data_IF_403554654911
#
_entry.id   IF_403554654911
#
_cell.length_a   1.000
_cell.length_b   1.000
_cell.length_c   1.000
_cell.angle_alpha   90.00
_cell.angle_beta   90.00
_cell.angle_gamma   90.00
#
_symmetry.space_group_name_H-M   'P 1'
#
loop_
_entity.id
_entity.type
_entity.pdbx_description
1 polymer ?
#
# COMPACT_ATOMS: atom_id res chain seq x y z
N UNK A 1 -1.42 42.28 -18.42
CA UNK A 1 -1.29 41.27 -18.63
C UNK A 1 0.01 40.74 -17.51
N UNK A 2 -0.52 39.66 -16.90
CA UNK A 2 0.54 39.05 -15.58
C UNK A 2 1.94 38.59 -16.51
N UNK A 3 3.15 38.92 -16.89
CA UNK A 3 4.51 38.48 -17.36
C UNK A 3 3.93 36.89 -16.65
N UNK A 4 4.59 36.17 -17.43
CA UNK A 4 4.59 34.96 -17.08
C UNK A 4 6.18 34.69 -17.04
N UNK A 5 6.77 35.40 -17.49
CA UNK A 5 8.68 35.27 -17.40
C UNK A 5 9.07 36.35 -16.47
N UNK A 6 10.32 35.70 -15.73
CA UNK A 6 10.62 36.84 -14.83
C UNK A 6 11.30 38.10 -16.08
N UNK A 7 11.58 38.79 -15.12
CA UNK A 7 12.33 40.19 -15.85
C UNK A 7 13.74 39.70 -16.74
N UNK A 8 14.34 38.87 -16.53
CA UNK A 8 15.47 38.20 -16.97
C UNK A 8 15.10 37.45 -18.39
N UNK A 9 14.00 37.12 -17.90
CA UNK A 9 13.58 35.93 -19.50
C UNK A 9 12.94 36.86 -19.94
N UNK A 10 11.88 38.02 -19.48
CA UNK A 10 11.53 39.25 -20.51
C UNK A 10 12.83 39.64 -21.35
N UNK A 11 13.95 40.08 -20.76
CA UNK A 11 14.88 40.86 -21.53
C UNK A 11 15.79 39.52 -22.27
N UNK A 12 16.05 38.55 -22.25
CA UNK A 12 16.47 38.25 -23.36
C UNK A 12 15.75 37.51 -24.25
N UNK A 13 14.69 37.43 -24.23
CA UNK A 13 13.66 37.52 -25.18
C UNK A 13 13.61 38.44 -26.16
N UNK A 14 13.01 39.76 -25.58
CA UNK A 14 13.81 40.83 -26.28
C UNK A 14 14.33 41.11 -27.22
N UNK A 15 15.86 40.88 -26.49
CA UNK A 15 17.64 40.58 -27.32
C UNK A 15 17.51 39.36 -28.58
N UNK A 16 16.60 38.56 -28.07
CA UNK A 16 16.41 37.59 -29.05
C UNK A 16 15.39 37.43 -30.24
N UNK A 17 14.59 38.65 -30.06
CA UNK A 17 13.37 39.28 -31.11
C UNK A 17 14.10 39.76 -31.97
N UNK A 18 14.83 41.10 -31.45
CA UNK A 18 15.50 42.05 -32.24
C UNK A 18 16.62 41.48 -32.75
N UNK A 19 17.23 40.28 -32.45
CA UNK A 19 18.63 40.03 -32.93
C UNK A 19 17.76 38.86 -34.63
N UNK A 20 16.47 38.03 -33.94
CA UNK A 20 16.20 37.86 -35.17
C UNK A 20 15.46 38.12 -36.19
N UNK A 21 14.86 39.82 -36.04
CA UNK A 21 14.10 40.80 -37.36
C UNK A 21 15.05 41.12 -37.88
N UNK A 22 16.27 41.29 -36.71
CA UNK A 22 17.96 41.76 -38.12
C UNK A 22 18.29 40.86 -38.64
N UNK A 23 18.38 39.48 -38.44
CA UNK A 23 19.17 38.66 -39.39
C UNK A 23 17.82 38.00 -40.31
N UNK A 24 16.24 38.10 -40.06
CA UNK A 24 15.29 38.25 -41.00
C UNK A 24 15.00 39.33 -41.90
N UNK A 25 15.81 40.50 -42.27
CA UNK A 25 15.93 41.23 -42.52
C UNK A 25 14.97 42.30 -42.79
N UNK A 26 14.54 42.17 -41.42
CA UNK A 26 13.23 43.43 -41.04
C UNK A 26 13.66 44.62 -40.19
N UNK A 27 14.62 45.68 -40.92
CA UNK A 27 15.26 46.74 -40.29
C UNK A 27 13.93 47.51 -39.46
N UNK A 28 13.17 47.83 -40.22
CA UNK A 28 12.15 49.14 -39.85
C UNK A 28 11.59 48.18 -38.30
N UNK A 29 11.31 47.30 -38.49
CA UNK A 29 10.32 46.82 -37.55
C UNK A 29 11.48 46.42 -36.35
N UNK A 30 12.55 45.88 -36.19
CA UNK A 30 13.62 45.84 -35.23
C UNK A 30 13.87 47.15 -34.88
N UNK A 31 13.94 48.27 -35.67
CA UNK A 31 13.94 49.85 -34.61
C UNK A 31 12.79 50.16 -34.10
N UNK A 32 11.72 50.22 -34.46
CA UNK A 32 10.61 50.01 -34.11
C UNK A 32 10.39 49.48 -32.17
N UNK A 33 10.71 48.21 -32.40
CA UNK A 33 10.88 47.38 -31.44
C UNK A 33 12.07 47.87 -30.21
N UNK A 34 13.14 48.19 -30.45
CA UNK A 34 14.45 48.35 -29.97
C UNK A 34 13.77 49.84 -29.48
N UNK A 35 13.53 51.18 -30.11
CA UNK A 35 12.82 52.10 -29.12
C UNK A 35 11.64 52.07 -28.81
N UNK A 36 10.50 51.27 -28.61
CA UNK A 36 9.23 51.00 -27.56
C UNK A 36 10.27 50.16 -26.29
N UNK A 37 11.11 49.12 -26.31
CA UNK A 37 11.98 48.57 -25.21
C UNK A 37 13.21 49.45 -24.61
N UNK A 38 13.33 50.62 -25.21
CA UNK A 38 14.58 51.55 -24.55
C UNK A 38 15.42 51.14 -24.61
N UNK A 39 15.88 49.54 -25.95
CA UNK A 39 17.04 49.01 -25.76
C UNK A 39 18.56 50.44 -26.29
N UNK A 40 18.61 50.84 -25.66
CA UNK A 40 20.11 51.47 -25.97
C UNK A 40 21.62 50.90 -26.68
N UNK A 41 22.01 51.42 -27.38
CA UNK A 41 23.32 50.74 -28.03
C UNK A 41 24.09 50.65 -27.31
N UNK A 42 24.37 50.92 -25.90
CA UNK A 42 25.00 50.34 -24.42
C UNK A 42 24.66 49.10 -24.19
N UNK A 43 23.49 48.60 -24.37
CA UNK A 43 23.03 47.53 -24.10
C UNK A 43 22.82 45.87 -24.98
N UNK A 44 22.56 46.79 -26.48
CA UNK A 44 22.49 45.94 -27.11
C UNK A 44 23.37 46.10 -28.49
N UNK A 45 24.55 45.99 -28.76
CA UNK A 45 25.56 45.86 -29.08
C UNK A 45 25.93 44.92 -30.41
N UNK A 46 26.29 45.36 -31.64
CA UNK A 46 26.87 44.28 -32.43
C UNK A 46 26.59 42.89 -32.40
N UNK A 47 27.79 42.68 -30.76
CA UNK A 47 28.42 41.75 -30.72
C UNK A 47 26.74 40.91 -29.77
N UNK A 48 26.32 41.76 -28.81
CA UNK A 48 25.17 41.07 -28.34
C UNK A 48 24.40 40.56 -29.54
N UNK A 49 23.61 41.57 -30.28
CA UNK A 49 23.00 41.13 -31.68
C UNK A 49 23.34 39.21 -32.20
N UNK A 50 24.48 39.52 -32.44
CA UNK A 50 25.31 38.36 -33.16
C UNK A 50 25.44 37.22 -31.49
N UNK A 51 25.00 37.30 -30.28
CA UNK A 51 24.62 36.30 -29.63
C UNK A 51 23.86 36.04 -29.57
N UNK A 52 22.46 36.49 -30.02
CA UNK A 52 21.49 36.03 -29.75
C UNK A 52 20.62 35.90 -30.86
N UNK A 53 21.20 35.68 -32.55
CA UNK A 53 21.00 35.56 -33.24
C UNK A 53 21.15 34.01 -33.41
N UNK A 54 20.03 33.51 -33.92
CA UNK A 54 19.61 32.29 -33.93
C UNK A 54 19.34 31.50 -32.96
N UNK A 55 18.53 32.60 -31.76
CA UNK A 55 18.69 31.78 -30.58
C UNK A 55 17.36 31.62 -30.24
N UNK A 56 15.96 32.41 -30.67
CA UNK A 56 14.73 32.04 -31.21
C UNK A 56 14.37 30.38 -31.70
N UNK A 57 15.29 30.57 -32.70
CA UNK A 57 14.76 29.16 -33.71
C UNK A 57 15.30 27.81 -33.01
N UNK A 58 16.66 28.28 -32.47
CA UNK A 58 17.40 26.91 -31.72
C UNK A 58 16.07 27.20 -30.32
N UNK A 59 15.50 27.38 -30.10
CA UNK A 59 14.62 27.41 -28.70
C UNK A 59 13.44 26.57 -29.01
N UNK A 60 12.72 27.37 -30.31
CA UNK A 60 11.81 27.17 -30.71
C UNK A 60 11.84 25.49 -31.87
N UNK A 61 12.56 25.29 -32.44
CA UNK A 61 13.18 23.82 -32.91
C UNK A 61 13.39 22.95 -31.76
N UNK A 62 14.12 23.36 -30.43
CA UNK A 62 14.19 22.42 -29.26
C UNK A 62 12.34 21.94 -28.62
N UNK A 63 11.67 23.00 -28.59
CA UNK A 63 10.46 22.90 -27.89
C UNK A 63 9.50 22.03 -28.91
N UNK A 64 10.01 21.96 -30.40
CA UNK A 64 9.34 21.06 -31.09
C UNK A 64 9.37 19.43 -31.24
N UNK A 65 10.76 19.54 -30.96
CA UNK A 65 11.76 18.59 -30.90
C UNK A 65 11.19 17.81 -29.51
N UNK A 66 11.37 18.45 -28.35
CA UNK A 66 11.12 17.88 -26.84
C UNK A 66 9.33 17.50 -27.29
N UNK A 67 8.34 18.13 -27.84
CA UNK A 67 6.96 17.82 -28.13
C UNK A 67 6.92 16.53 -29.16
N UNK A 68 7.70 16.57 -29.70
CA UNK A 68 7.49 15.28 -30.75
C UNK A 68 8.48 13.93 -30.13
N UNK A 69 9.58 14.18 -29.62
CA UNK A 69 10.13 13.33 -28.94
C UNK A 69 8.89 12.52 -27.39
N UNK A 70 8.76 13.79 -26.88
CA UNK A 70 7.59 12.94 -25.38
C UNK A 70 6.31 12.64 -26.14
N UNK A 71 5.59 13.74 -26.73
CA UNK A 71 4.16 13.26 -27.09
C UNK A 71 3.80 12.25 -28.28
N UNK A 72 4.93 12.24 -29.12
CA UNK A 72 4.51 11.10 -30.47
C UNK A 72 4.89 9.97 -29.85
N UNK A 73 5.39 9.22 -28.77
CA UNK A 73 5.39 7.62 -28.36
C UNK A 73 4.08 8.15 -27.84
N UNK A 74 3.69 8.96 -26.62
CA UNK A 74 2.43 8.87 -25.65
C UNK A 74 1.59 8.57 -26.72
N UNK A 75 1.06 9.01 -28.05
CA UNK A 75 0.15 9.23 -28.55
C UNK A 75 -0.18 7.73 -29.37
N UNK A 76 0.92 7.26 -29.59
CA UNK A 76 1.62 5.65 -30.38
C UNK A 76 0.79 4.99 -29.31
N UNK A 77 1.28 5.11 -27.81
CA UNK A 77 1.22 3.92 -26.90
C UNK A 77 0.14 3.90 -26.82
N UNK A 78 -1.57 5.15 -26.65
CA UNK A 78 -2.94 5.02 -26.25
C UNK A 78 -3.18 4.73 -27.58
N UNK A 79 -3.05 4.92 -28.78
CA UNK A 79 -3.71 4.32 -30.24
C UNK A 79 -3.56 2.48 -30.15
N UNK A 80 -2.31 2.52 -29.41
CA UNK A 80 -1.80 0.66 -29.30
C UNK A 80 -2.78 0.18 -28.16
N UNK A 81 -2.94 0.74 -27.24
CA UNK A 81 -3.98 0.84 -25.78
C UNK A 81 -5.23 0.59 -26.50
N UNK A 82 -5.60 1.59 -27.31
CA UNK A 82 -7.12 1.32 -27.98
C UNK A 82 -7.56 0.49 -28.75
N UNK A 83 -6.46 0.50 -29.26
CA UNK A 83 -6.86 -1.02 -30.38
C UNK A 83 -6.96 -2.21 -29.76
N UNK A 84 -5.56 -2.48 -28.66
CA UNK A 84 -5.67 -3.47 -27.79
C UNK A 84 -7.27 -4.16 -27.52
N UNK A 85 -7.30 -2.85 -26.66
CA UNK A 85 -8.57 -2.91 -25.78
C UNK A 85 -9.74 -3.31 -26.77
N UNK A 86 -10.11 -3.04 -27.73
CA UNK A 86 -11.11 -3.09 -28.90
C UNK A 86 -10.84 -4.61 -29.11
N UNK A 87 -9.63 -4.83 -29.35
CA UNK A 87 -9.51 -6.30 -30.25
C UNK A 87 -10.17 -7.61 -28.53
N UNK A 88 -10.10 -7.38 -27.60
CA UNK A 88 -10.16 -8.10 -25.93
C UNK A 88 -11.45 -7.91 -26.05
N UNK A 89 -12.07 -6.40 -26.13
CA UNK A 89 -13.13 -6.59 -26.22
C UNK A 89 -14.16 -7.28 -27.29
N UNK A 90 -13.63 -7.42 -28.23
CA UNK A 90 -14.45 -8.25 -29.49
C UNK A 90 -14.18 -10.14 -29.10
N UNK A 91 -12.96 -10.32 -28.67
CA UNK A 91 -12.56 -11.71 -27.95
C UNK A 91 -13.33 -12.01 -26.94
N UNK A 92 -13.68 -11.19 -26.01
CA UNK A 92 -14.95 -10.99 -24.71
C UNK A 92 -16.66 -11.72 -25.41
N UNK A 93 -16.47 -11.15 -26.46
CA UNK A 93 -17.26 -10.76 -26.83
C UNK A 93 -18.24 -12.14 -28.06
N UNK A 94 -17.11 -12.57 -28.40
CA UNK A 94 -16.95 -13.76 -28.84
C UNK A 94 -16.43 -15.36 -28.39
N UNK A 95 -16.29 -14.80 -26.96
CA UNK A 95 -15.50 -16.13 -26.26
C UNK A 95 -17.31 -16.87 -25.52
N UNK A 96 -17.37 -17.64 -26.29
CA UNK A 96 -18.43 -18.82 -25.49
C UNK A 96 -17.74 -19.23 -23.87
N UNK A 97 -18.87 -19.00 -22.95
CA UNK A 97 -18.53 -19.20 -21.51
C UNK A 97 -18.33 -20.33 -21.25
N UNK A 98 -17.53 -21.34 -22.04
CA UNK A 98 -16.90 -22.45 -21.63
C UNK A 98 -15.88 -22.23 -20.88
N UNK A 99 -15.81 -22.16 -19.50
CA UNK A 99 -14.66 -22.50 -18.63
C UNK A 99 -14.11 -20.92 -18.24
N UNK A 100 -14.36 -19.97 -17.87
CA UNK A 100 -14.20 -19.00 -16.69
C UNK A 100 -15.15 -19.90 -15.62
N UNK A 101 -14.09 -20.74 -15.31
CA UNK A 101 -14.27 -21.38 -13.54
C UNK A 101 -15.03 -20.09 -12.46
N UNK A 102 -16.28 -19.30 -12.60
CA UNK A 102 -16.65 -18.23 -12.27
C UNK A 102 -16.71 -18.81 -10.53
N UNK A 103 -15.59 -18.94 -10.36
CA UNK A 103 -15.77 -19.54 -8.67
C UNK A 103 -16.09 -18.13 -7.98
N UNK A 104 -16.87 -18.55 -7.37
CA UNK A 104 -17.47 -17.42 -6.07
C UNK A 104 -16.42 -17.34 -5.66
N UNK A 105 -16.23 -15.46 -5.85
CA UNK A 105 -14.77 -14.72 -4.74
C UNK A 105 -14.97 -14.95 -3.28
N UNK A 106 -16.47 -15.29 -2.94
CA UNK A 106 -16.63 -15.24 -0.97
C UNK A 106 -16.36 -16.62 -0.70
N UNK A 107 -16.09 -17.41 -1.83
CA UNK A 107 -15.62 -18.88 -1.54
C UNK A 107 -14.33 -19.41 -1.90
N UNK A 108 -13.47 -17.97 -2.32
CA UNK A 108 -12.27 -18.57 -3.00
C UNK A 108 -11.26 -18.68 -1.85
N UNK A 109 -10.49 -19.84 -1.98
CA UNK A 109 -9.33 -20.57 -0.90
C UNK A 109 -8.18 -20.65 -1.58
N UNK A 110 -7.13 -20.58 -1.56
CA UNK A 110 -5.58 -21.05 -1.99
C UNK A 110 -5.50 -22.11 -2.31
N UNK A 111 -4.81 -22.46 -3.32
CA UNK A 111 -4.84 -23.85 -3.70
C UNK A 111 -3.26 -24.40 -4.35
N UNK A 112 -2.52 -25.49 -4.24
CA UNK A 112 -1.18 -25.79 -4.73
C UNK A 112 -1.68 -26.19 -5.68
N UNK A 113 -0.39 -25.63 -6.85
CA UNK A 113 0.77 -24.87 -6.80
C UNK A 113 0.28 -23.71 -6.72
N UNK A 114 1.29 -22.78 -6.25
CA UNK A 114 1.34 -21.47 -5.91
C UNK A 114 1.40 -20.61 -7.79
N UNK A 115 0.08 -19.80 -8.07
CA UNK A 115 0.60 -19.26 -9.18
C UNK A 115 2.34 -18.85 -9.52
N UNK A 116 2.91 -17.92 -8.81
CA UNK A 116 3.91 -17.87 -8.77
C UNK A 116 4.97 -18.38 -7.55
N UNK A 117 6.50 -18.20 -7.73
CA UNK A 117 7.29 -18.54 -7.06
C UNK A 117 8.58 -17.51 -6.86
N UNK A 118 8.69 -16.37 -6.12
CA UNK A 118 9.42 -15.54 -6.72
C UNK A 118 10.58 -15.70 -5.76
N UNK A 119 11.81 -15.94 -6.66
CA UNK A 119 12.90 -16.36 -5.66
C UNK A 119 14.35 -14.90 -6.28
N UNK A 120 14.47 -13.96 -5.16
CA UNK A 120 15.46 -13.17 -5.58
C UNK A 120 16.26 -12.80 -4.09
N UNK A 121 15.59 -12.90 -3.10
CA UNK A 121 16.07 -12.39 -1.45
C UNK A 121 17.64 -13.42 -1.00
N UNK A 122 18.72 -13.50 -0.38
CA UNK A 122 19.40 -14.53 0.12
C UNK A 122 19.39 -14.40 1.22
N UNK A 123 18.52 -14.04 2.54
CA UNK A 123 18.32 -14.09 3.62
C UNK A 123 16.77 -14.10 3.79
N UNK A 124 16.18 -14.88 4.81
CA UNK A 124 14.79 -15.17 5.26
C UNK A 124 13.89 -14.25 4.82
N UNK A 125 12.69 -14.52 4.52
CA UNK A 125 11.94 -13.24 4.26
C UNK A 125 10.89 -13.53 5.29
N UNK A 126 10.95 -12.00 5.81
CA UNK A 126 10.13 -11.36 6.66
C UNK A 126 8.55 -10.98 7.22
N UNK A 127 8.45 -10.30 5.94
CA UNK A 127 7.35 -9.33 5.68
C UNK A 127 6.83 -9.45 4.25
N UNK A 128 5.23 -9.63 3.91
CA UNK A 128 5.36 -8.91 2.34
C UNK A 128 3.77 -8.02 3.05
N UNK A 129 4.13 -7.23 1.44
CA UNK A 129 2.19 -6.30 1.61
C UNK A 129 2.27 -5.92 0.26
N UNK A 130 0.75 -5.86 -0.27
CA UNK A 130 0.76 -5.67 -1.44
C UNK A 130 0.04 -3.81 -1.38
N UNK A 131 0.47 -3.66 -3.14
CA UNK A 131 0.39 -2.14 -3.32
C UNK A 131 -1.38 -1.96 -2.95
N UNK A 132 -2.01 -1.17 -2.63
CA UNK A 132 -3.69 -0.91 -2.50
C UNK A 132 -4.31 -0.97 -3.98
N UNK A 133 -3.61 -0.17 -5.34
CA UNK A 133 -4.39 -0.06 -6.04
C UNK A 133 -3.02 -1.26 -7.29
N UNK A 134 -2.19 -0.87 -7.91
CA UNK A 134 -1.46 -1.57 -8.84
C UNK A 134 -1.12 -3.41 -7.90
N UNK A 135 -0.83 -3.67 -8.73
CA UNK A 135 -0.04 -5.14 -9.46
C UNK A 135 1.01 -5.28 -8.67
N UNK A 136 1.82 -4.13 -7.61
CA UNK A 136 2.98 -4.50 -6.80
C UNK A 136 2.71 -4.88 -5.92
N UNK A 137 3.75 -5.99 -5.30
CA UNK A 137 3.86 -6.57 -4.10
C UNK A 137 5.93 -6.07 -3.24
N UNK A 138 5.53 -5.60 -2.35
CA UNK A 138 7.05 -5.40 -1.39
C UNK A 138 7.14 -6.75 -0.56
N UNK A 139 8.24 -7.11 -0.76
CA UNK A 139 8.78 -7.98 0.36
C UNK A 139 9.81 -7.39 1.52
N UNK A 140 9.79 -8.09 2.49
CA UNK A 140 11.24 -7.37 3.14
C UNK A 140 11.96 -8.79 3.67
N UNK A 141 13.08 -8.55 3.87
CA UNK A 141 13.92 -9.81 4.39
C UNK A 141 14.97 -9.40 5.72
N UNK A 142 15.74 -9.95 5.95
CA UNK A 142 16.67 -10.49 7.05
C UNK A 142 18.08 -10.01 5.89
N UNK A 143 18.53 -9.76 5.02
CA UNK A 143 19.24 -9.70 3.87
C UNK A 143 19.37 -8.17 3.42
N UNK A 144 18.75 -7.12 4.55
CA UNK A 144 18.69 -6.10 4.67
C UNK A 144 17.31 -5.46 2.90
N UNK A 145 17.35 -6.15 2.43
CA UNK A 145 16.56 -5.41 1.54
C UNK A 145 15.19 -5.41 1.38
N UNK A 146 14.24 -4.56 0.69
CA UNK A 146 13.08 -4.46 0.36
C UNK A 146 13.50 -4.95 -1.14
N UNK A 147 12.21 -5.82 -1.50
CA UNK A 147 12.21 -6.28 -2.91
C UNK A 147 10.55 -5.74 -3.49
N UNK A 148 10.41 -5.45 -4.83
CA UNK A 148 9.04 -4.74 -5.15
C UNK A 148 8.70 -5.60 -6.33
N UNK A 149 7.95 -6.22 -6.26
CA UNK A 149 7.42 -7.64 -7.44
C UNK A 149 6.42 -6.95 -7.89
N UNK A 150 6.29 -7.07 -9.17
CA UNK A 150 4.39 -7.20 -10.05
C UNK A 150 4.15 -8.83 -9.52
N UNK A 151 2.70 -9.12 -8.95
CA UNK A 151 2.51 -10.34 -8.51
C UNK A 151 1.32 -10.68 -9.67
N UNK A 152 1.18 -10.30 -10.86
CA UNK A 152 0.62 -10.78 -11.60
C UNK A 152 1.24 -11.65 -12.28
N UNK A 153 2.46 -10.63 -13.17
CA UNK A 153 3.66 -11.41 -14.41
C UNK A 153 4.07 -12.31 -13.82
N UNK A 154 4.66 -12.01 -11.95
CA UNK A 154 5.84 -12.47 -11.11
C UNK A 154 7.27 -12.21 -11.41
N UNK A 155 7.44 -10.83 -11.80
CA UNK A 155 8.90 -10.55 -12.04
C UNK A 155 9.29 -9.44 -11.14
N UNK A 156 10.45 -9.22 -11.13
CA UNK A 156 11.16 -8.29 -9.92
C UNK A 156 11.22 -7.15 -10.81
N UNK A 157 10.88 -5.94 -10.09
CA UNK A 157 10.88 -4.90 -10.57
C UNK A 157 12.17 -4.07 -10.14
N UNK A 158 12.24 -4.14 -9.00
CA UNK A 158 13.18 -3.29 -7.92
C UNK A 158 13.45 -3.74 -6.45
N UNK A 159 14.88 -3.61 -6.13
CA UNK A 159 15.58 -3.69 -4.92
C UNK A 159 16.11 -2.53 -4.24
N UNK A 160 15.19 -1.90 -3.45
CA UNK A 160 15.26 -0.66 -2.73
C UNK A 160 16.36 -1.40 -1.33
N UNK A 161 17.52 -0.99 -1.27
CA UNK A 161 18.43 -0.54 -0.21
C UNK A 161 18.49 0.52 0.68
N UNK A 162 18.72 0.38 1.54
CA UNK A 162 18.90 1.89 3.04
C UNK A 162 18.73 0.89 4.66
N UNK A 163 17.99 0.30 5.10
CA UNK A 163 18.35 -0.49 6.16
C UNK A 163 19.92 -1.04 6.09
N UNK A 164 19.90 -1.12 7.73
CA UNK A 164 22.10 -1.33 8.14
C UNK A 164 21.69 -2.62 8.97
N UNK A 165 20.50 -3.16 8.98
CA UNK A 165 19.88 -4.87 9.65
C UNK A 165 18.88 -5.11 8.67
N UNK A 166 17.89 -6.78 9.02
CA UNK A 166 17.31 -6.99 8.93
C UNK A 166 15.39 -6.10 8.56
N UNK A 167 15.52 -5.98 7.97
CA UNK A 167 14.10 -5.35 7.47
C UNK A 167 12.92 -6.63 8.34
N UNK A 168 12.24 -6.20 8.91
CA UNK A 168 11.64 -6.62 10.16
C UNK A 168 10.28 -6.82 9.40
N UNK A 169 9.54 -6.10 9.07
CA UNK A 169 8.37 -5.55 8.21
C UNK A 169 7.90 -4.82 6.88
N UNK A 170 6.91 -4.94 6.39
CA UNK A 170 6.55 -3.36 5.46
C UNK A 170 5.35 -3.49 5.50
N UNK A 171 4.42 -2.16 4.73
CA UNK A 171 2.96 -1.93 4.75
C UNK A 171 3.07 -0.64 4.13
N UNK A 172 2.37 -0.66 2.95
CA UNK A 172 1.35 0.45 2.02
C UNK A 172 0.25 1.10 2.55
N UNK A 173 0.60 2.38 2.92
CA UNK A 173 -0.85 3.00 2.88
C UNK A 173 -0.12 4.82 2.95
N UNK A 174 -0.98 5.80 3.37
CA UNK A 174 -0.66 6.96 3.77
C UNK A 174 -1.79 7.80 3.34
N UNK A 175 -1.44 9.16 3.20
CA UNK A 175 -2.65 10.15 2.67
C UNK A 175 -3.51 9.98 0.91
N UNK A 176 -4.32 9.83 1.38
CA UNK A 176 -5.66 9.45 0.09
C UNK A 176 -4.82 10.53 -1.34
N UNK A 177 -4.48 9.90 -2.10
CA UNK A 177 -3.50 9.83 -3.43
C UNK A 177 -2.04 9.77 -3.42
N UNK A 178 -1.62 9.40 -2.43
CA UNK A 178 -0.26 9.74 -1.84
C UNK A 178 -0.05 8.10 -1.48
N UNK A 179 0.20 6.96 -2.07
CA UNK A 179 0.30 5.78 -1.65
C UNK A 179 2.15 5.65 -1.17
N UNK A 180 2.43 5.41 0.25
CA UNK A 180 3.66 5.63 0.82
C UNK A 180 4.03 3.85 1.05
N UNK A 181 5.40 3.01 1.25
CA UNK A 181 5.72 2.06 1.49
C UNK A 181 6.78 3.05 3.07
N UNK A 182 6.03 2.00 4.29
CA UNK A 182 6.97 2.01 4.98
C UNK A 182 7.40 1.07 5.33
N UNK A 183 8.75 0.57 5.90
CA UNK A 183 9.53 -0.40 6.45
C UNK A 183 10.23 -0.27 7.75
N UNK A 184 10.09 -1.21 8.63
CA UNK A 184 10.90 -1.00 9.89
C UNK A 184 11.79 -2.16 10.07
N UNK A 185 12.70 -1.93 11.12
CA UNK A 185 13.83 -3.10 10.66
C UNK A 185 14.65 -3.22 12.27
N UNK A 186 15.35 -4.30 12.75
CA UNK A 186 16.59 -4.21 13.60
C UNK A 186 17.29 -3.32 13.33
N UNK A 187 17.58 -2.12 12.80
CA UNK A 187 18.67 -0.99 13.00
C UNK A 187 18.14 0.17 13.57
N UNK A 188 16.82 -0.11 14.07
CA UNK A 188 16.11 0.39 14.90
C UNK A 188 15.07 2.04 14.68
N UNK A 189 15.40 1.91 13.03
CA UNK A 189 14.65 2.87 12.66
C UNK A 189 13.61 2.70 11.43
N UNK A 190 12.46 3.10 11.33
CA UNK A 190 10.93 3.11 10.31
C UNK A 190 11.67 3.74 9.01
N UNK A 191 11.43 3.33 8.03
CA UNK A 191 11.71 4.23 6.76
C UNK A 191 10.66 4.52 5.97
N UNK A 192 10.27 5.79 5.28
CA UNK A 192 9.20 6.26 4.25
C UNK A 192 10.03 6.06 3.37
N UNK A 193 9.85 5.73 2.02
CA UNK A 193 9.79 5.47 0.28
C UNK A 193 8.42 6.20 -0.25
N UNK A 194 9.19 6.73 -1.32
CA UNK A 194 7.81 6.79 -2.34
C UNK A 194 7.87 6.18 -3.58
N UNK A 195 6.71 5.44 -3.85
CA UNK A 195 6.39 4.47 -5.17
C UNK A 195 6.72 5.42 -6.22
N UNK A 196 6.23 6.54 -6.31
CA UNK A 196 6.24 7.66 -7.13
C UNK A 196 7.41 8.06 -7.69
N UNK A 197 8.46 8.53 -6.55
CA UNK A 197 9.72 8.64 -7.38
C UNK A 197 11.18 7.33 -6.98
N UNK A 198 10.84 6.29 -7.66
CA UNK A 198 11.24 5.09 -7.94
C UNK A 198 11.53 5.05 -6.45
N UNK A 199 11.01 4.70 -5.29
CA UNK A 199 11.08 4.13 -4.30
C UNK A 199 12.22 4.98 -3.02
N UNK A 200 12.36 6.03 -3.40
CA UNK A 200 13.47 6.89 -3.05
C UNK A 200 13.06 7.21 -1.44
N UNK A 201 13.78 6.71 -0.50
CA UNK A 201 13.95 7.42 0.95
C UNK A 201 13.43 8.39 0.99
N UNK A 202 12.78 8.75 1.23
CA UNK A 202 11.82 10.14 1.91
C UNK A 202 11.84 10.91 3.11
N UNK A 203 11.69 9.39 4.09
CA UNK A 203 12.21 10.28 5.61
C UNK A 203 12.46 8.52 6.31
N UNK A 204 13.29 8.98 7.12
CA UNK A 204 14.10 8.04 8.25
C UNK A 204 13.42 8.11 10.01
N UNK A 205 12.22 7.46 10.28
CA UNK A 205 11.90 7.56 11.67
C UNK A 205 12.59 7.00 12.68
N UNK A 206 13.86 8.11 13.47
CA UNK A 206 14.20 7.08 14.76
C UNK A 206 13.36 7.50 15.81
N UNK A 207 13.91 6.42 17.32
CA UNK A 207 13.12 6.98 18.37
C UNK A 207 12.82 5.87 19.04
N UNK A 208 12.64 4.60 18.62
CA UNK A 208 13.00 3.32 19.28
C UNK A 208 13.95 2.71 19.75
N UNK A 209 14.01 1.92 21.19
CA UNK A 209 15.13 1.89 21.66
C UNK A 209 15.66 0.61 21.49
N UNK A 210 14.99 -0.04 20.51
CA UNK A 210 15.52 -1.61 20.43
C UNK A 210 14.20 -1.70 18.65
N UNK A 211 15.31 -2.70 18.23
CA UNK A 211 14.76 -3.59 17.39
C UNK A 211 12.89 -3.39 16.97
N UNK A 212 12.36 -2.68 15.46
CA UNK A 212 11.00 -2.47 15.45
C UNK A 212 10.37 -3.57 14.75
N UNK A 213 9.77 -4.08 15.17
CA UNK A 213 9.03 -5.97 14.48
C UNK A 213 7.84 -5.60 13.69
N UNK A 214 7.31 -4.31 13.98
CA UNK A 214 6.17 -4.48 12.72
C UNK A 214 5.82 -2.68 12.81
N UNK A 215 5.08 -2.74 11.61
CA UNK A 215 4.47 -1.38 11.00
C UNK A 215 3.31 -1.05 10.18
N UNK A 216 2.48 -0.66 11.01
CA UNK A 216 1.37 -0.76 9.91
C UNK A 216 0.79 1.11 9.73
N UNK A 217 0.58 1.43 8.62
CA UNK A 217 -0.50 2.48 8.73
C UNK A 217 -1.72 2.44 9.24
N UNK A 218 -2.06 3.85 10.14
CA UNK A 218 -3.97 3.81 10.40
C UNK A 218 -4.71 3.96 9.61
N UNK A 219 -5.81 3.54 9.13
CA UNK A 219 -6.62 3.78 8.04
C UNK A 219 -7.77 5.57 8.93
N UNK A 220 -7.93 5.86 7.93
CA UNK A 220 -8.28 7.11 7.90
C UNK A 220 -8.16 8.64 9.00
N UNK A 221 -6.85 8.51 9.88
CA UNK A 221 -6.37 8.70 10.56
C UNK A 221 -5.75 10.20 10.02
N UNK A 222 -5.68 10.38 8.92
CA UNK A 222 -5.16 11.79 8.39
C UNK A 222 -3.57 11.39 8.82
N UNK A 223 -2.98 10.31 8.09
CA UNK A 223 -1.71 10.12 7.53
C UNK A 223 -0.64 9.91 9.13
N UNK A 224 -1.39 9.07 10.11
CA UNK A 224 -0.41 8.39 10.86
C UNK A 224 -0.22 6.80 10.90
N UNK A 225 1.28 6.37 11.13
CA UNK A 225 1.97 5.17 11.57
C UNK A 225 1.93 4.61 12.98
N UNK A 226 1.39 3.71 13.18
CA UNK A 226 1.66 2.42 14.45
C UNK A 226 3.11 1.84 14.03
N UNK A 227 3.91 1.72 15.03
CA UNK A 227 5.01 0.78 15.12
C UNK A 227 5.01 -0.19 16.61
N UNK A 228 5.34 -1.21 16.54
CA UNK A 228 5.54 -2.22 17.49
C UNK A 228 7.17 -2.32 18.08
N UNK A 229 7.63 -2.43 18.74
CA UNK A 229 9.22 -2.81 19.70
C UNK A 229 9.51 -3.48 20.64
N UNK A 230 10.72 -4.00 20.00
CA UNK A 230 11.06 -4.78 21.10
C UNK A 230 11.59 -3.95 22.77
N UNK A 231 11.23 -2.74 22.71
CA UNK A 231 11.87 -1.76 23.61
C UNK A 231 10.31 -1.80 24.15
N UNK A 232 9.59 -2.40 24.46
CA UNK A 232 8.34 -2.71 24.90
C UNK A 232 6.92 -1.49 24.71
N UNK A 233 7.32 -0.88 24.02
CA UNK A 233 5.97 -0.31 23.33
C UNK A 233 6.00 -0.26 22.49
N UNK A 234 4.57 0.68 22.14
CA UNK A 234 3.99 0.69 20.32
C UNK A 234 4.21 2.32 20.32
N UNK A 235 4.70 3.17 19.27
CA UNK A 235 4.79 4.51 18.78
C UNK A 235 3.84 4.83 17.94
N UNK A 236 3.30 6.01 18.03
CA UNK A 236 2.48 6.59 17.18
C UNK A 236 2.92 7.52 16.43
N UNK A 237 3.19 7.89 14.90
CA UNK A 237 3.69 8.82 14.13
C UNK A 237 3.19 9.29 13.50
N UNK A 238 3.36 10.65 12.96
CA UNK A 238 2.86 11.49 12.01
C UNK A 238 4.15 11.03 10.87
N UNK A 239 3.26 10.28 9.59
CA UNK A 239 4.18 10.34 8.46
C UNK A 239 4.51 11.65 8.24
N UNK A 240 3.87 12.99 7.79
CA UNK A 240 4.33 14.47 7.15
C UNK A 240 4.93 14.92 7.77
N UNK A 241 5.30 14.94 9.39
CA UNK A 241 6.69 15.33 9.66
C UNK A 241 7.50 14.92 10.27
N UNK A 242 7.32 13.28 10.31
CA UNK A 242 7.80 12.35 10.99
C UNK A 242 7.97 12.34 12.24
N UNK A 243 7.10 12.88 13.08
CA UNK A 243 7.42 13.35 14.59
C UNK A 243 6.92 11.76 15.60
N UNK A 244 6.63 11.00 16.42
CA UNK A 244 6.22 10.62 17.30
C UNK A 244 5.53 11.42 18.43
N UNK A 245 3.91 11.08 17.75
CA UNK A 245 2.58 12.01 18.86
C UNK A 245 2.77 11.59 20.14
N UNK A 246 2.54 9.90 19.94
CA UNK A 246 2.35 8.88 21.31
C UNK A 246 2.87 7.93 21.27
N UNK A 247 3.38 7.50 22.21
CA UNK A 247 4.01 6.18 22.83
C UNK A 247 3.02 5.88 23.64
N UNK A 248 2.96 4.48 23.43
CA UNK A 248 1.92 3.35 24.06
C UNK A 248 2.60 2.66 25.24
N UNK A 249 2.73 2.71 26.29
CA UNK A 249 3.14 1.49 27.07
C UNK A 249 2.12 0.92 27.67
N UNK A 250 2.47 -0.58 27.86
CA UNK A 250 1.87 -1.14 29.01
C UNK A 250 2.39 -2.80 29.38
N UNK A 251 2.73 -3.08 27.66
CA UNK A 251 3.29 -4.32 27.41
C UNK A 251 4.95 -4.53 28.48
N UNK A 252 4.75 -5.76 29.17
CA UNK A 252 5.82 -5.89 29.78
C UNK A 252 7.14 -6.58 29.50
N UNK A 253 6.96 -7.74 27.82
CA UNK A 253 8.09 -7.42 27.13
C UNK A 253 7.79 -7.54 25.24
N UNK A 254 8.41 -8.04 25.15
CA UNK A 254 9.35 -6.91 22.98
C UNK A 254 7.45 -7.56 22.04
N UNK A 255 7.03 -6.11 21.94
CA UNK A 255 5.68 -6.31 21.04
C UNK A 255 6.18 -6.82 19.94
N UNK A 256 5.16 -7.61 19.28
CA UNK A 256 5.52 -8.40 18.25
C UNK A 256 5.12 -8.33 16.65
N UNK A 257 3.26 -7.86 16.92
CA UNK A 257 2.67 -7.44 16.06
C UNK A 257 1.65 -6.15 16.37
N UNK A 258 1.29 -5.96 15.46
CA UNK A 258 0.60 -4.60 15.73
C UNK A 258 -0.72 -4.87 14.27
N UNK A 259 -2.30 -4.76 14.39
CA UNK A 259 -2.80 -4.23 13.33
C UNK A 259 -4.03 -2.86 14.01
N UNK A 260 -4.02 -2.26 13.19
CA UNK A 260 -5.14 -0.83 13.55
C UNK A 260 -6.80 -1.45 13.27
N UNK A 261 -7.46 -0.80 13.25
CA UNK A 261 -8.87 -1.31 12.74
C UNK A 261 -9.53 -0.30 11.57
N UNK A 262 -10.49 -0.84 11.16
CA UNK A 262 -10.71 -0.15 9.65
C UNK A 262 -11.12 1.57 9.92
N UNK A 263 -11.66 2.30 10.95
CA UNK A 263 -11.84 3.44 10.93
C UNK A 263 -10.73 4.00 11.72
N UNK A 264 -9.56 3.32 12.03
CA UNK A 264 -8.28 4.07 12.86
C UNK A 264 -7.90 4.49 14.14
N UNK A 265 -9.36 4.09 14.77
CA UNK A 265 -9.58 4.81 15.85
C UNK A 265 -9.05 3.66 17.55
N UNK A 266 -9.16 2.14 17.13
CA UNK A 266 -8.32 1.33 17.85
C UNK A 266 -7.00 0.16 17.39
N UNK A 267 -5.94 0.19 17.86
CA UNK A 267 -4.85 -0.45 18.10
C UNK A 267 -5.12 -2.15 18.44
N UNK A 268 -4.83 -2.94 17.78
CA UNK A 268 -4.46 -4.24 18.17
C UNK A 268 -3.16 -4.98 18.48
N UNK A 269 -2.39 -5.06 19.46
CA UNK A 269 -0.80 -5.56 19.95
C UNK A 269 -0.78 -6.51 20.27
N UNK A 270 0.10 -7.25 20.39
CA UNK A 270 0.79 -8.99 20.27
C UNK A 270 1.93 -8.75 21.38
N UNK A 271 2.43 -9.20 22.17
CA UNK A 271 3.68 -9.45 22.84
C UNK A 271 4.17 -11.11 23.39
N UNK A 272 5.63 -11.17 23.70
CA UNK A 272 6.32 -12.03 24.00
C UNK A 272 5.93 -12.09 25.85
N UNK A 273 5.13 -11.60 26.05
CA UNK A 273 4.50 -11.25 27.39
C UNK A 273 3.08 -12.15 27.75
N UNK A 274 2.87 -13.03 26.10
CA UNK A 274 1.35 -13.72 26.10
C UNK A 274 0.31 -12.68 26.06
N UNK A 275 0.41 -11.92 26.06
CA UNK A 275 -0.90 -11.20 26.13
C UNK A 275 -1.11 -10.34 24.95
N UNK A 276 -2.20 -10.22 24.28
CA UNK A 276 -2.54 -9.32 23.16
C UNK A 276 -3.50 -7.72 23.82
N UNK A 277 -3.19 -7.06 23.23
CA UNK A 277 -4.39 -5.56 23.81
C UNK A 277 -4.71 -4.66 23.06
N UNK A 278 -5.75 -4.61 23.45
CA UNK A 278 -6.61 -3.26 22.71
C UNK A 278 -6.36 -2.13 22.87
N UNK A 279 -5.90 -0.69 22.24
CA UNK A 279 -6.06 0.33 22.74
C UNK A 279 -6.69 1.33 22.01
N UNK A 280 -7.81 1.89 22.81
CA UNK A 280 -8.08 3.52 22.30
C UNK A 280 -7.44 3.78 22.02
N UNK A 281 -6.37 4.67 20.41
CA UNK A 281 -5.89 5.62 20.33
C UNK A 281 -6.40 7.42 19.82
N UNK A 282 -7.82 7.66 19.84
CA UNK A 282 -8.14 8.93 19.63
C UNK A 282 -8.87 9.47 21.22
N UNK A 283 -8.14 8.65 22.36
CA UNK A 283 -8.04 9.26 23.70
C UNK A 283 -5.93 9.80 23.83
N UNK A 284 -6.03 10.94 24.17
CA UNK A 284 -4.59 11.56 24.27
C UNK A 284 -3.53 10.53 24.81
N UNK A 285 -3.46 10.16 25.96
CA UNK A 285 -2.71 9.42 26.80
C UNK A 285 -3.65 7.57 26.90
N UNK A 286 -3.27 6.56 25.90
CA UNK A 286 -3.97 5.48 25.39
C UNK A 286 -3.64 4.68 26.88
N UNK A 287 -4.26 4.24 27.56
CA UNK A 287 -4.50 3.11 28.42
C UNK A 287 -4.86 1.37 27.30
N UNK A 288 -4.03 0.54 27.77
CA UNK A 288 -4.99 -0.80 27.10
C UNK A 288 -6.41 -0.82 27.79
N UNK A 289 -7.95 -0.81 26.70
CA UNK A 289 -8.79 -0.63 26.71
C UNK A 289 -8.88 -2.37 27.53
N UNK A 290 -8.62 -2.67 26.91
CA UNK A 290 -8.82 -4.98 27.30
C UNK A 290 -7.38 -5.26 26.89
N UNK A 291 -7.01 -6.14 27.44
CA UNK A 291 -5.89 -7.27 27.46
C UNK A 291 -6.65 -8.97 27.36
N UNK A 292 -6.11 -9.37 26.29
CA UNK A 292 -6.51 -10.70 26.21
C UNK A 292 -5.26 -11.67 26.71
N UNK A 293 -6.07 -12.51 27.59
CA UNK A 293 -5.48 -13.55 28.35
C UNK A 293 -5.84 -14.47 28.09
N UNK A 294 -4.80 -15.59 27.74
CA UNK A 294 -4.62 -17.18 27.79
C UNK A 294 -3.73 -17.71 26.70
N UNK A 295 -3.12 -17.09 26.08
CA UNK A 295 -2.07 -17.73 25.27
C UNK A 295 -1.44 -18.24 26.22
N UNK A 296 -0.79 -19.57 26.17
CA UNK A 296 0.78 -19.99 27.56
C UNK A 296 1.99 -20.05 26.73
N UNK A 297 2.42 -19.08 25.75
CA UNK A 297 3.33 -18.83 24.92
C UNK A 297 3.29 -17.38 23.92
N UNK A 298 4.16 -16.59 24.04
CA UNK A 298 4.41 -15.66 23.07
C UNK A 298 3.62 -15.59 21.89
N UNK A 299 2.80 -14.80 21.66
CA UNK A 299 2.01 -14.15 20.78
C UNK A 299 2.70 -13.39 19.33
N UNK A 300 2.74 -13.82 18.14
CA UNK A 300 3.47 -13.79 17.16
C UNK A 300 2.74 -12.68 16.74
N UNK A 301 1.34 -12.93 16.26
CA UNK A 301 0.76 -12.35 14.89
C UNK A 301 -0.90 -12.03 15.71
N UNK A 302 -1.06 -10.78 14.92
CA UNK A 302 -2.75 -10.49 15.77
C UNK A 302 -3.90 -9.89 14.22
N UNK A 303 -4.87 -9.68 14.35
CA UNK A 303 -5.79 -9.22 12.86
C UNK A 303 -7.07 -9.02 13.81
N UNK A 304 -7.23 -7.96 13.48
CA UNK A 304 -8.90 -7.21 13.90
C UNK A 304 -9.69 -8.11 13.22
N UNK A 305 -10.85 -8.40 13.56
CA UNK A 305 -11.68 -9.13 12.43
C UNK A 305 -12.75 -8.13 11.46
N UNK A 306 -13.08 -7.61 10.38
CA UNK A 306 -13.42 -6.80 9.29
C UNK A 306 -15.37 -7.26 9.28
N UNK A 307 -16.06 -6.16 9.68
CA UNK A 307 -17.60 -6.24 9.67
C UNK A 307 -17.84 -7.61 9.07
N UNK A 308 -17.47 -7.98 7.61
CA UNK A 308 -17.82 -8.69 6.82
C UNK A 308 -17.92 -10.39 7.47
N UNK A 309 -17.00 -10.10 8.94
CA UNK A 309 -16.64 -11.50 9.61
C UNK A 309 -17.84 -11.57 10.95
N UNK A 310 -18.27 -10.51 11.51
CA UNK A 310 -19.21 -10.22 12.74
C UNK A 310 -20.11 -11.52 12.64
N UNK A 311 -21.34 -11.36 11.76
CA UNK A 311 -22.02 -12.69 11.48
C UNK A 311 -21.93 -14.19 11.95
N UNK A 312 -20.63 -14.18 11.73
CA UNK A 312 -20.00 -16.11 12.01
C UNK A 312 -19.26 -15.78 13.04
N UNK A 313 -18.78 -14.80 13.44
CA UNK A 313 -17.57 -14.71 15.04
C UNK A 313 -19.10 -14.26 15.88
N UNK A 314 -19.92 -13.28 16.06
CA UNK A 314 -21.23 -13.14 17.23
C UNK A 314 -22.19 -14.30 17.11
N UNK A 315 -22.17 -15.25 16.24
CA UNK A 315 -22.65 -16.34 16.50
C UNK A 315 -22.23 -17.40 17.03
N UNK A 316 -20.91 -18.10 17.09
CA UNK A 316 -20.00 -18.30 17.52
C UNK A 316 -19.84 -18.47 19.17
N UNK A 317 -19.78 -16.72 19.57
CA UNK A 317 -19.79 -15.93 20.65
C UNK A 317 -21.20 -16.00 21.43
N UNK A 318 -22.37 -16.53 20.83
CA UNK A 318 -23.92 -16.72 21.52
C UNK A 318 -24.21 -14.82 21.61
N UNK A 319 -23.37 -13.89 21.06
CA UNK A 319 -24.14 -12.43 20.99
C UNK A 319 -24.63 -12.17 19.79
N UNK A 320 -25.32 -11.09 19.78
CA UNK A 320 -26.40 -10.49 18.69
C UNK A 320 -25.43 -9.79 17.91
N UNK A 321 -25.22 -10.32 16.64
CA UNK A 321 -24.45 -9.25 15.03
C UNK A 321 -24.21 -7.91 15.97
N UNK A 322 -23.03 -7.42 15.72
CA UNK A 322 -22.86 -6.09 15.87
C UNK A 322 -22.80 -5.27 14.96
N UNK A 323 -23.66 -3.94 15.17
CA UNK A 323 -23.67 -2.90 13.31
C UNK A 323 -22.34 -3.26 12.36
N UNK A 324 -22.22 -2.76 11.40
CA UNK A 324 -21.03 -2.97 10.75
C UNK A 324 -20.14 -1.63 10.75
N UNK A 325 -20.94 -0.20 11.53
CA UNK A 325 -19.95 0.90 11.11
C UNK A 325 -19.15 0.48 12.70
N UNK A 326 -19.73 -0.72 13.78
CA UNK A 326 -18.44 -0.65 14.98
C UNK A 326 -17.33 -1.45 14.47
N UNK A 327 -15.82 -1.10 15.12
CA UNK A 327 -14.89 -1.82 14.58
C UNK A 327 -13.89 -2.48 16.45
N UNK A 328 -13.47 -3.07 16.13
CA UNK A 328 -12.50 -4.24 16.84
C UNK A 328 -13.52 -4.66 17.92
N UNK A 329 -14.53 -5.33 17.15
CA UNK A 329 -15.61 -6.21 18.05
C UNK A 329 -15.10 -7.83 17.95
N UNK A 330 -14.19 -8.00 17.06
CA UNK A 330 -13.46 -9.46 17.41
C UNK A 330 -12.46 -9.39 16.76
N UNK A 331 -11.44 -10.17 17.54
CA UNK A 331 -10.19 -10.00 17.05
C UNK A 331 -9.39 -11.49 17.07
N UNK A 332 -8.41 -12.15 15.98
CA UNK A 332 -7.56 -13.42 16.01
C UNK A 332 -6.26 -13.37 16.18
N UNK A 333 -5.54 -14.27 17.41
CA UNK A 333 -4.43 -14.00 18.06
C UNK A 333 -3.85 -15.65 17.68
N UNK A 334 -2.52 -15.40 17.34
CA UNK A 334 -1.77 -16.82 17.24
C UNK A 334 -0.66 -16.71 17.55
N UNK A 335 0.16 -17.46 18.09
CA UNK A 335 0.86 -17.99 19.40
C UNK A 335 1.94 -19.16 18.99
N UNK A 336 2.96 -19.65 19.55
CA UNK A 336 4.03 -20.19 19.89
C UNK A 336 3.08 -21.36 20.30
N UNK A 337 2.22 -21.27 21.21
CA UNK A 337 1.20 -22.34 21.74
C UNK A 337 1.05 -23.00 20.49
N UNK A 338 0.64 -22.23 19.51
CA UNK A 338 0.62 -23.34 18.02
C UNK A 338 -1.06 -23.46 17.34
N UNK A 339 -1.57 -22.53 18.89
CA UNK A 339 -2.97 -22.23 18.57
C UNK A 339 -3.19 -20.46 18.09
N UNK A 340 -4.25 -21.01 17.43
CA UNK A 340 -5.21 -19.28 16.91
C UNK A 340 -6.51 -19.20 18.21
N UNK A 341 -6.46 -18.05 18.92
CA UNK A 341 -7.54 -17.59 19.23
C UNK A 341 -8.35 -16.57 18.90
N UNK A 342 -9.86 -16.31 18.93
CA UNK A 342 -10.71 -15.68 18.58
C UNK A 342 -10.90 -15.30 19.83
N UNK A 343 -11.25 -13.75 19.72
CA UNK A 343 -11.74 -12.96 21.17
C UNK A 343 -12.82 -11.80 20.71
N UNK A 344 -13.73 -11.76 21.54
CA UNK A 344 -14.30 -10.65 21.92
C UNK A 344 -13.77 -9.38 22.51
N UNK A 345 -14.63 -7.91 21.88
CA UNK A 345 -14.55 -7.18 22.49
C UNK A 345 -14.47 -6.89 24.12
N UNK A 346 -14.82 -7.95 24.76
CA UNK A 346 -14.46 -7.97 25.97
C UNK A 346 -13.16 -8.39 26.54
N UNK A 347 -12.64 -9.32 25.54
CA UNK A 347 -11.54 -9.86 25.75
C UNK A 347 -11.36 -11.36 26.18
N UNK A 348 -12.87 -12.14 25.79
CA UNK A 348 -13.02 -13.39 26.11
C UNK A 348 -13.24 -14.31 24.94
N UNK A 349 -12.11 -15.38 25.15
CA UNK A 349 -11.79 -16.33 24.11
C UNK A 349 -12.99 -16.90 23.86
N UNK A 350 -13.63 -16.49 22.79
CA UNK A 350 -14.78 -17.25 21.64
C UNK A 350 -14.67 -18.61 21.51
N UNK A 351 -13.18 -19.11 20.94
CA UNK A 351 -12.80 -20.22 20.47
C UNK A 351 -11.23 -20.43 20.09
N UNK A 352 -10.99 -21.51 20.60
CA UNK A 352 -9.34 -21.88 20.51
C UNK A 352 -9.30 -22.98 18.87
N UNK A 353 -9.03 -22.07 17.68
CA UNK A 353 -8.35 -23.25 16.94
C UNK A 353 -7.16 -24.02 16.83
N UNK A 354 -7.67 -25.07 17.29
CA UNK A 354 -6.42 -26.19 17.05
C UNK A 354 -6.23 -26.61 15.85
N UNK A 355 -4.90 -26.94 15.58
CA UNK A 355 -4.23 -28.01 14.50
C UNK A 355 -2.87 -27.70 14.11
N UNK A 356 -2.37 -26.58 13.89
CA UNK A 356 -1.00 -26.16 13.82
C UNK A 356 0.06 -26.93 14.33
N UNK A 357 0.89 -27.77 14.25
CA UNK A 357 1.60 -28.32 14.89
C UNK A 357 3.63 -27.75 15.07
N UNK A 358 3.40 -26.47 15.03
CA UNK A 358 3.97 -25.62 15.25
C UNK A 358 3.36 -23.89 15.46
N UNK A 359 4.53 -23.33 15.50
CA UNK A 359 4.71 -21.48 16.15
C UNK A 359 3.19 -20.93 14.61
N UNK A 360 2.37 -20.57 15.36
CA UNK A 360 1.20 -19.20 14.38
C UNK A 360 2.12 -18.09 14.09
N UNK A 361 2.61 -17.98 12.86
CA UNK A 361 3.17 -16.55 11.94
C UNK A 361 2.56 -15.72 11.47
N UNK A 362 1.43 -15.97 10.84
CA UNK A 362 0.83 -15.04 10.31
C UNK A 362 -0.95 -15.32 10.63
N UNK A 363 -1.90 -14.31 10.68
CA UNK A 363 -3.30 -14.14 10.62
C UNK A 363 -3.80 -13.81 9.40
N UNK A 364 -4.70 -13.59 8.53
CA UNK A 364 -5.88 -13.17 7.77
C UNK A 364 -6.68 -13.26 7.38
N UNK A 365 -7.88 -12.31 7.59
CA UNK A 365 -9.47 -12.83 7.68
C UNK A 365 -9.58 -12.65 6.09
N UNK A 366 -10.49 -13.35 5.16
CA UNK A 366 -10.73 -13.41 4.25
C UNK A 366 -11.86 -12.12 4.05
N UNK A 367 -11.88 -11.03 2.83
CA UNK A 367 -12.60 -9.75 3.13
C UNK A 367 -13.83 -10.19 3.05
N UNK A 368 -14.47 -11.36 2.58
CA UNK A 368 -15.69 -12.05 2.69
C UNK A 368 -16.25 -12.60 3.67
N UNK A 369 -15.25 -12.31 4.88
CA UNK A 369 -15.29 -12.84 6.55
C UNK A 369 -15.82 -14.42 6.74
N UNK A 370 -16.36 -14.91 5.90
CA UNK A 370 -15.92 -16.52 6.34
C UNK A 370 -15.05 -17.35 6.48
N UNK A 371 -13.82 -16.72 6.26
CA UNK A 371 -12.60 -17.84 6.61
C UNK A 371 -11.70 -16.68 7.43
N UNK A 372 -10.74 -17.35 7.76
CA UNK A 372 -9.58 -17.16 8.77
C UNK A 372 -8.17 -18.30 7.96
N UNK A 373 -7.41 -17.57 7.78
CA UNK A 373 -6.07 -17.96 6.84
C UNK A 373 -5.02 -18.03 7.67
N UNK A 374 -4.06 -19.24 8.06
CA UNK A 374 -3.07 -18.80 9.04
C UNK A 374 -1.86 -19.76 8.24
N UNK A 375 -0.72 -19.26 8.95
CA UNK A 375 0.35 -19.58 8.26
C UNK A 375 1.07 -19.91 9.41
N UNK A 376 1.94 -21.18 9.16
CA UNK A 376 3.31 -21.20 10.01
C UNK A 376 4.49 -21.95 10.41
N UNK A 377 5.13 -22.40 11.64
CA UNK A 377 6.75 -22.72 11.23
C UNK A 377 6.24 -24.77 10.84
N UNK A 378 5.21 -24.92 10.91
CA UNK A 378 4.77 -26.12 10.69
C UNK A 378 4.79 -26.11 8.76
N UNK A 379 5.20 -25.53 8.18
CA UNK A 379 5.32 -25.17 6.60
C UNK A 379 4.05 -25.44 5.90
N UNK A 380 2.73 -25.34 6.98
CA UNK A 380 1.07 -24.93 5.95
C UNK A 380 0.54 -23.76 6.05
N UNK A 381 -0.04 -23.84 4.90
CA UNK A 381 -1.13 -22.60 4.99
C UNK A 381 -2.49 -23.44 5.15
N UNK A 382 -2.99 -22.88 6.44
CA UNK A 382 -4.91 -23.71 6.47
C UNK A 382 -5.74 -22.15 6.63
N UNK A 383 -6.84 -22.88 5.91
CA UNK A 383 -8.11 -22.03 5.94
C UNK A 383 -9.33 -22.57 7.15
N UNK A 384 -9.90 -21.89 7.75
CA UNK A 384 -11.08 -22.34 9.06
C UNK A 384 -11.87 -21.24 8.66
N UNK A 385 -12.66 -22.22 8.59
CA UNK A 385 -14.61 -22.03 8.12
C UNK A 385 -15.31 -21.13 9.57
N UNK A 386 -15.03 -20.26 10.10
CA UNK A 386 -15.55 -19.41 10.73
C UNK A 386 -17.40 -19.63 10.70
N UNK A 387 -18.18 -20.00 9.41
CA UNK A 387 -19.32 -20.47 9.37
C UNK A 387 -19.58 -21.98 10.30
N UNK A 388 -18.72 -23.02 10.65
CA UNK A 388 -18.45 -24.07 11.23
C UNK A 388 -17.64 -24.24 12.17
N UNK A 389 -17.44 -22.48 12.77
CA UNK A 389 -17.19 -22.50 14.66
C UNK A 389 -15.79 -22.88 14.34
N UNK A 390 -15.00 -22.75 12.99
CA UNK A 390 -13.50 -22.35 12.82
C UNK A 390 -12.92 -23.74 12.34
N UNK A 391 -13.91 -24.67 12.20
CA UNK A 391 -13.15 -25.86 11.32
C UNK A 391 -12.43 -25.45 10.20
N UNK A 392 -10.84 -26.74 10.26
CA UNK A 392 -9.98 -26.57 9.45
C UNK A 392 -10.49 -27.17 8.12
N UNK A 393 -10.55 -26.73 7.50
CA UNK A 393 -11.36 -27.03 5.77
C UNK A 393 -10.54 -27.32 5.01
N UNK A 394 -9.16 -26.72 4.88
CA UNK A 394 -8.39 -26.81 4.16
C UNK A 394 -6.93 -26.81 4.67
N UNK A 395 -5.91 -27.66 4.32
CA UNK A 395 -4.37 -27.12 4.68
C UNK A 395 -4.12 -27.81 2.80
N UNK A 396 -2.92 -26.39 3.11
CA UNK A 396 -1.57 -26.44 1.88
C UNK A 396 -0.47 -26.80 2.97
N UNK A 397 -0.62 -28.71 2.87
CA UNK A 397 0.84 -29.05 3.47
C UNK A 397 2.02 -28.52 2.10
N UNK A 398 3.48 -28.28 2.55
CA UNK A 398 4.20 -28.13 1.87
C UNK A 398 4.03 -26.59 1.32
N UNK A 399 3.23 -25.63 1.97
CA UNK A 399 2.79 -24.48 1.52
C UNK A 399 4.70 -23.67 1.07
N UNK A 400 5.46 -24.34 1.75
CA UNK A 400 6.63 -23.85 1.78
C UNK A 400 7.74 -24.35 1.71
N UNK A 401 9.28 -24.55 1.79
CA UNK A 401 9.99 -25.73 1.95
C UNK A 401 10.45 -25.70 3.13
N UNK A 402 10.19 -24.60 4.20
CA UNK A 402 10.83 -24.29 5.23
C UNK A 402 9.32 -23.43 6.08
N UNK A 403 9.68 -22.78 7.40
CA UNK A 403 8.75 -22.16 8.27
C UNK A 403 8.34 -20.73 7.25
N UNK A 404 6.90 -20.53 7.69
CA UNK A 404 5.96 -19.75 6.65
C UNK A 404 6.18 -18.39 7.58
N UNK A 405 6.60 -17.54 7.35
CA UNK A 405 7.19 -16.01 8.46
C UNK A 405 5.63 -15.12 8.46
N UNK A 406 5.28 -14.89 7.01
CA UNK A 406 4.06 -14.31 6.88
C UNK A 406 3.05 -14.35 5.91
N UNK A 407 1.91 -13.39 5.60
CA UNK A 407 0.96 -13.94 4.66
C UNK A 407 0.00 -12.60 4.89
N UNK A 408 -0.42 -12.19 3.55
CA UNK A 408 -1.21 -10.99 3.32
C UNK A 408 -2.16 -11.20 2.33
N UNK A 409 -3.49 -10.75 2.47
CA UNK A 409 -4.75 -10.97 1.01
C UNK A 409 -4.61 -9.75 0.70
N UNK A 410 -4.52 -9.65 -0.91
CA UNK A 410 -4.47 -8.21 -1.68
C UNK A 410 -5.85 -7.68 -1.43
N UNK A 411 -5.75 -6.17 -1.10
CA UNK A 411 -6.43 -5.69 -1.15
C UNK A 411 -7.69 -5.31 -1.72
N UNK A 412 -9.20 -5.37 -1.60
CA UNK A 412 -10.18 -5.47 -2.52
C UNK A 412 -9.99 -4.04 -3.38
N UNK A 413 -10.68 -4.22 -4.77
CA UNK A 413 -10.42 -3.16 -5.52
C UNK A 413 -11.90 -2.57 -5.23
N UNK A 414 -11.94 -0.66 -4.83
CA UNK A 414 -12.68 0.06 -5.15
C UNK A 414 -12.70 0.69 -6.41
N UNK A 415 -13.87 -0.34 -7.25
CA UNK A 415 -14.43 0.71 -8.47
C UNK A 415 -14.83 2.31 -7.92
N UNK A 416 -14.09 3.19 -8.69
CA UNK A 416 -14.63 4.37 -8.53
C UNK A 416 -16.10 4.53 -9.76
N UNK A 417 -17.17 4.90 -9.14
CA UNK A 417 -18.53 4.93 -9.74
C UNK A 417 -18.03 5.76 -10.96
N UNK A 418 -18.01 5.21 -11.98
CA UNK A 418 -17.82 6.01 -13.49
C UNK A 418 -18.73 6.98 -13.75
N UNK A 419 -18.46 8.04 -13.40
CA UNK A 419 -19.18 9.52 -13.12
C UNK A 419 -19.62 9.57 -14.97
N UNK A 420 -20.05 8.31 -15.61
CA UNK A 420 -20.34 8.54 -17.44
C UNK A 420 -21.67 8.13 -17.41
N UNK A 421 -22.86 9.41 -17.81
CA UNK A 421 -23.96 8.56 -18.01
C UNK A 421 -24.51 10.40 -18.23
N UNK A 422 -24.07 11.03 -19.33
CA UNK A 422 -25.10 11.87 -20.09
C UNK A 422 -26.68 11.52 -20.28
N UNK A 423 -27.54 12.26 -18.97
CA UNK A 423 -28.73 12.52 -19.76
C UNK A 423 -29.23 13.78 -19.03
N UNK A 424 -29.69 14.84 -19.65
CA UNK A 424 -29.90 16.37 -19.58
C UNK A 424 -31.39 16.39 -19.36
N UNK A 425 -31.58 16.66 -17.81
CA UNK A 425 -32.90 16.74 -17.47
C UNK A 425 -32.41 17.84 -16.46
N UNK A 426 -33.23 18.92 -16.05
CA UNK A 426 -33.10 19.66 -14.82
C UNK A 426 -34.09 19.53 -13.56
N UNK A 427 -33.42 19.75 -12.97
CA UNK A 427 -33.89 19.89 -11.14
C UNK A 427 -34.84 18.83 -10.66
N UNK A 428 -34.30 17.74 -10.02
CA UNK A 428 -35.18 16.96 -9.18
C UNK A 428 -34.19 16.75 -7.94
N UNK A 429 -34.23 17.45 -6.39
CA UNK A 429 -33.59 16.96 -5.59
C UNK A 429 -33.28 15.76 -4.96
N UNK A 430 -31.78 15.65 -4.77
CA UNK A 430 -31.15 14.25 -4.45
C UNK A 430 -31.90 13.77 -3.10
N UNK A 431 -32.40 12.45 -2.97
CA UNK A 431 -33.15 11.84 -2.04
C UNK A 431 -31.77 10.87 -1.29
N UNK A 432 -31.57 11.59 -0.25
CA UNK A 432 -31.34 11.66 0.60
C UNK A 432 -31.40 10.12 1.29
N UNK A 433 -29.77 9.44 1.17
CA UNK A 433 -29.90 8.60 2.12
C UNK A 433 -29.87 6.88 1.41
N UNK A 434 -28.65 6.30 0.52
CA UNK A 434 -28.16 5.24 0.25
C UNK A 434 -26.96 5.67 -0.11
N UNK A 435 -25.99 5.72 1.09
CA UNK A 435 -24.91 5.44 1.09
C UNK A 435 -24.80 4.50 -0.28
N UNK A 436 -24.34 4.72 -1.37
CA UNK A 436 -24.26 3.47 -2.27
C UNK A 436 -22.61 2.96 -1.97
N UNK A 437 -22.43 2.08 -0.77
CA UNK A 437 -21.27 1.36 -0.96
C UNK A 437 -20.46 0.71 -2.25
N UNK A 438 -19.09 1.35 -2.40
CA UNK A 438 -18.89 1.37 -3.31
C UNK A 438 -18.79 -0.37 -3.53
N UNK A 439 -18.84 -1.29 -5.02
CA UNK A 439 -19.02 -2.06 -5.39
C UNK A 439 -17.40 -3.16 -5.13
N UNK A 440 -17.08 -3.21 -3.91
CA UNK A 440 -15.37 -3.33 -3.80
C UNK A 440 -15.70 -5.07 -4.06
N UNK A 441 -14.50 -5.32 -5.24
CA UNK A 441 -14.65 -6.75 -5.61
C UNK A 441 -13.35 -7.33 -4.71
N UNK A 442 -13.55 -8.65 -4.08
CA UNK A 442 -12.54 -9.33 -3.67
C UNK A 442 -11.87 -9.86 -4.76
N UNK A 443 -10.27 -9.55 -4.21
CA UNK A 443 -9.03 -10.04 -5.31
C UNK A 443 -9.03 -11.17 -4.76
N UNK A 444 -8.68 -12.20 -4.94
CA UNK A 444 -8.77 -14.01 -5.00
C UNK A 444 -7.43 -13.58 -5.05
N UNK A 445 -6.18 -13.14 -4.19
CA UNK A 445 -4.78 -12.84 -4.08
C UNK A 445 -4.09 -13.10 -2.47
N UNK A 446 -3.49 -13.63 -2.43
CA UNK A 446 -2.72 -13.90 -1.02
C UNK A 446 -1.14 -14.43 -1.94
N UNK A 447 0.04 -13.48 -0.41
CA UNK A 447 1.21 -13.92 -0.74
C UNK A 447 1.25 -14.07 0.17
N UNK A 448 2.68 -15.13 0.73
CA UNK A 448 3.15 -15.52 1.77
C UNK A 448 4.63 -15.42 1.12
N UNK A 449 5.56 -14.92 2.55
CA UNK A 449 6.68 -15.13 2.88
C UNK A 449 7.30 -16.09 3.68
N UNK A 450 8.51 -16.40 3.36
CA UNK A 450 9.33 -18.12 4.41
C UNK A 450 10.81 -17.40 4.28
N UNK A 451 11.22 -18.43 5.56
CA UNK A 451 12.95 -18.70 5.57
C UNK A 451 13.70 -19.57 4.35
N UNK A 452 12.38 -19.80 3.16
CA UNK A 452 13.09 -20.86 2.21
C UNK A 452 13.71 -19.36 0.66
N UNK A 453 13.41 -18.11 1.50
CA UNK A 453 13.68 -17.61 0.56
C UNK A 453 13.12 -16.93 -0.37
N UNK A 454 11.64 -17.66 -0.85
CA UNK A 454 10.27 -17.51 -1.44
C UNK A 454 9.53 -16.27 -1.16
N UNK A 455 8.99 -16.02 -2.05
CA UNK A 455 7.52 -15.33 -1.77
C UNK A 455 6.65 -15.69 -2.76
N UNK A 456 5.65 -16.84 -2.14
CA UNK A 456 4.56 -17.23 -3.32
C UNK A 456 3.34 -16.46 -3.32
N UNK A 457 3.00 -16.74 -4.51
CA UNK A 457 1.61 -15.88 -4.52
C UNK A 457 0.72 -17.16 -5.19
N UNK A 458 -0.36 -16.97 -4.18
CA UNK A 458 -1.36 -17.59 -4.68
C UNK A 458 -2.75 -16.97 -4.77
N UNK A 459 -3.00 -17.16 -6.27
CA UNK A 459 -4.36 -16.61 -7.16
C UNK A 459 -5.00 -17.45 -8.28
N UNK A 460 -6.24 -16.75 -8.49
CA UNK A 460 -7.06 -18.34 -9.41
C UNK A 460 -6.63 -18.22 -10.54
#
# INVERSE_FOLDING_TARGET
MSQILTSRQADELHRALIAYLTAANLPNTAAALREELNLGEDVFDPATAKKYEGLLEKKWTSVVRLQKKSLTPLVTQIMDLESRNHILQSELDNATPTSRQNKDPVAWLPRAPPRHTLQSHRDPITCVAFHPVFSSLASGSEDQTIKIWDWELGELERTIKGHTKAVLDVDYGGPRGNTLLASCSSDLTIKLWDPLDSYKNIRTLPGHDHSVSAVRFIPGSGNLLVSASRDKTLRIWDVSTGYCVKTLRGHAEWVRDVCPSFDGKYILSTSDDYTSRLWDVTVTNPEPRVTLIGHEHVVLCCAIAPPAAYQNLAAMAGIKKPPATSSAEFMATGSRDKSIRLWDARGTCIKTLAGHDNWVRGLVFHPGGKYLLSVSDDKTLRCWDLTQEGKCVKTIGDAHGHFVQCIRWAPSVIKDVSVNGDNGEPNGTPKKGAAVTPDSQIRCVIATGSVDLNVRIFAN
#
